data_IF_732464637114
#
_entry.id   IF_732464637114
#
_cell.length_a   1.000
_cell.length_b   1.000
_cell.length_c   1.000
_cell.angle_alpha   90.00
_cell.angle_beta   90.00
_cell.angle_gamma   90.00
#
_symmetry.space_group_name_H-M   'P 1'
#
loop_
_entity.id
_entity.type
_entity.pdbx_description
1 polymer ?
#
# COMPACT_ATOMS: atom_id res chain seq x y z
N UNK A 1 6.45 -0.76 -19.33
CA UNK A 1 6.60 0.43 -18.05
C UNK A 1 6.34 -0.78 -17.27
N UNK A 2 7.36 -0.93 -16.37
CA UNK A 2 7.90 -1.13 -15.42
C UNK A 2 6.66 -1.06 -14.11
N UNK A 3 6.00 -2.15 -13.43
CA UNK A 3 5.37 -1.65 -11.95
C UNK A 3 6.13 -1.65 -10.66
N UNK A 4 5.45 -0.71 -9.91
CA UNK A 4 5.40 -0.94 -8.45
C UNK A 4 4.49 -1.37 -7.92
N UNK A 5 4.50 -2.24 -6.74
CA UNK A 5 3.28 -2.49 -5.68
C UNK A 5 3.71 -1.91 -4.57
N UNK A 6 2.49 -1.66 -4.05
CA UNK A 6 2.16 -0.67 -2.79
C UNK A 6 1.04 -1.66 -2.30
N UNK A 7 1.29 -2.39 -0.88
CA UNK A 7 0.56 -2.67 0.12
C UNK A 7 -0.68 -1.85 0.51
N UNK A 8 -1.28 -2.97 0.90
CA UNK A 8 -3.05 -1.91 1.89
C UNK A 8 -3.07 -3.30 2.95
N UNK A 9 -3.28 -1.99 4.30
CA UNK A 9 -3.44 -2.70 5.52
C UNK A 9 -4.07 -4.35 5.54
N UNK A 10 -3.70 -5.40 6.60
CA UNK A 10 -4.13 -6.54 6.24
C UNK A 10 -6.01 -6.60 6.05
N UNK A 11 -6.53 -5.71 7.11
CA UNK A 11 -7.80 -5.69 7.39
C UNK A 11 -8.52 -5.62 5.51
N UNK A 12 -7.74 -4.89 4.89
CA UNK A 12 -8.72 -4.57 3.74
C UNK A 12 -7.33 -5.74 2.89
N UNK A 13 -7.55 -6.69 2.64
CA UNK A 13 -7.16 -7.80 1.79
C UNK A 13 -8.11 -8.07 0.65
N UNK A 14 -7.64 -7.97 0.03
CA UNK A 14 -8.71 -8.75 -1.08
C UNK A 14 -10.31 -7.87 -1.25
N UNK A 15 -10.16 -6.56 -0.96
CA UNK A 15 -11.21 -5.25 -1.52
C UNK A 15 -10.69 -4.60 -2.28
N UNK A 16 -11.50 -4.19 -3.31
CA UNK A 16 -10.90 -2.73 -3.98
C UNK A 16 -10.98 -1.70 -3.24
N UNK A 17 -10.36 -0.79 -3.62
CA UNK A 17 -9.53 0.46 -3.63
C UNK A 17 -9.29 1.43 -4.40
N UNK A 18 -9.52 2.72 -3.68
CA UNK A 18 -9.12 3.82 -5.12
C UNK A 18 -7.52 4.42 -4.37
N UNK A 19 -6.99 4.75 -5.27
CA UNK A 19 -5.39 5.12 -5.64
C UNK A 19 -5.49 6.49 -6.02
N UNK A 20 -5.34 7.52 -5.35
CA UNK A 20 -4.50 8.96 -6.10
C UNK A 20 -3.06 9.03 -5.78
N UNK A 21 -2.52 9.20 -7.06
CA UNK A 21 -1.14 9.36 -7.17
C UNK A 21 -0.58 10.50 -7.50
N UNK A 22 0.37 11.48 -6.50
CA UNK A 22 0.71 12.54 -6.97
C UNK A 22 2.43 12.13 -7.36
N UNK A 23 3.23 13.25 -7.61
CA UNK A 23 3.95 13.44 -7.89
C UNK A 23 5.23 12.31 -7.15
N UNK A 24 5.26 12.13 -5.75
CA UNK A 24 6.14 11.83 -5.13
C UNK A 24 5.19 10.97 -3.87
N UNK A 25 4.03 10.69 -3.92
CA UNK A 25 3.10 9.89 -3.25
C UNK A 25 2.29 9.25 -3.76
N UNK A 26 1.91 8.10 -2.99
CA UNK A 26 0.84 7.36 -3.87
C UNK A 26 -0.34 7.11 -2.36
N UNK A 27 -1.40 7.55 -2.27
CA UNK A 27 -2.38 7.46 -1.10
C UNK A 27 -3.67 6.67 -1.55
N UNK A 28 -3.73 5.82 -0.60
CA UNK A 28 -4.94 4.45 -0.91
C UNK A 28 -6.28 4.99 0.10
N UNK A 29 -7.32 4.68 -0.33
CA UNK A 29 -8.73 5.14 0.41
C UNK A 29 -9.38 3.78 0.20
N UNK A 30 -10.62 3.80 0.97
CA UNK A 30 -11.39 2.56 0.69
C UNK A 30 -12.89 3.42 1.23
N UNK A 31 -13.95 3.19 0.75
CA UNK A 31 -14.97 4.02 1.15
C UNK A 31 -14.99 5.42 1.31
N UNK A 32 -14.34 6.24 0.62
CA UNK A 32 -13.53 7.59 1.12
C UNK A 32 -12.69 7.99 2.34
N UNK A 33 -12.12 6.94 2.95
CA UNK A 33 -11.44 7.16 4.03
C UNK A 33 -10.14 7.19 3.65
N UNK A 34 -9.15 7.62 4.06
CA UNK A 34 -7.31 7.41 3.97
C UNK A 34 -7.30 5.96 4.62
N UNK A 35 -6.33 5.49 3.83
CA UNK A 35 -6.51 4.07 4.42
C UNK A 35 -4.13 3.17 4.77
N UNK A 36 -3.91 4.31 3.55
CA UNK A 36 -2.30 4.27 3.42
C UNK A 36 -1.30 5.21 2.74
N UNK A 37 -0.48 5.42 2.44
CA UNK A 37 0.58 6.11 2.04
C UNK A 37 1.56 5.52 1.97
N UNK A 38 1.98 5.82 0.50
CA UNK A 38 3.64 5.51 -0.24
C UNK A 38 4.13 6.66 -0.61
N UNK A 39 5.41 6.53 -0.26
CA UNK A 39 6.54 6.91 -1.03
C UNK A 39 6.74 6.45 -2.50
N UNK A 40 6.05 7.16 -3.92
CA UNK A 40 6.16 6.66 -4.98
C UNK A 40 7.78 6.31 -5.80
N UNK A 41 7.33 4.57 -5.99
CA UNK A 41 8.97 4.43 -6.49
C UNK A 41 9.11 4.55 -7.72
N UNK A 42 10.06 4.78 -8.13
CA UNK A 42 10.36 4.07 -9.91
C UNK A 42 9.52 2.33 -10.19
N UNK A 43 8.93 2.39 -11.33
CA UNK A 43 8.64 1.00 -11.83
C UNK A 43 10.10 -0.42 -11.78
N UNK A 44 9.56 -1.16 -11.24
CA UNK A 44 11.06 -1.80 -10.84
C UNK A 44 10.52 -3.34 -10.74
N UNK A 45 9.35 -3.47 -10.42
CA UNK A 45 8.36 -4.82 -9.90
C UNK A 45 8.71 -5.28 -8.77
N UNK A 46 9.31 -4.66 -7.98
CA UNK A 46 9.39 -4.64 -6.35
C UNK A 46 8.17 -4.13 -5.61
N UNK A 47 8.12 -4.14 -4.40
CA UNK A 47 7.03 -4.47 -3.06
C UNK A 47 7.57 -3.23 -2.29
N UNK A 48 6.35 -2.42 -1.63
CA UNK A 48 6.27 -1.36 -0.69
C UNK A 48 5.13 -1.91 0.38
N UNK A 49 6.10 -2.88 1.33
CA UNK A 49 4.70 -2.67 2.52
C UNK A 49 5.96 -2.52 3.78
N UNK A 50 4.63 -1.76 4.36
CA UNK A 50 4.31 -0.76 6.15
C UNK A 50 4.64 -1.79 7.00
N UNK A 51 4.79 -2.08 8.03
CA UNK A 51 4.69 -2.62 9.30
C UNK A 51 3.86 -2.59 9.75
N UNK A 52 2.73 -1.28 9.53
CA UNK A 52 1.26 -1.60 10.40
C UNK A 52 0.57 -2.10 9.27
N UNK A 53 0.72 -2.60 8.04
CA UNK A 53 0.08 -3.41 6.57
C UNK A 53 -0.32 -4.99 7.65
N UNK A 54 0.46 -5.18 8.29
CA UNK A 54 0.90 -6.48 8.39
C UNK A 54 -0.14 -6.60 10.03
N UNK A 55 -0.49 -7.93 10.35
CA UNK A 55 -1.10 -8.53 11.15
C UNK A 55 -0.21 -8.62 12.92
N UNK A 56 -0.83 -7.68 13.69
CA UNK A 56 -0.54 -7.57 14.82
C UNK A 56 0.44 -9.30 15.24
N UNK A 57 -0.57 -10.42 15.07
CA UNK A 57 0.05 -11.55 15.18
C UNK A 57 1.29 -12.61 14.59
N UNK A 58 1.35 -11.81 12.97
CA UNK A 58 2.65 -11.72 12.46
C UNK A 58 3.51 -10.74 11.86
N UNK A 59 3.34 -9.85 13.04
CA UNK A 59 4.58 -8.16 12.87
C UNK A 59 6.09 -8.90 13.47
N UNK A 60 6.26 -9.97 13.72
CA UNK A 60 7.38 -10.39 14.11
C UNK A 60 8.20 -11.27 13.04
N UNK A 61 7.41 -11.89 11.73
CA UNK A 61 7.84 -11.88 10.80
C UNK A 61 8.19 -10.81 9.36
N UNK A 62 7.94 -10.01 9.83
CA UNK A 62 8.09 -8.81 9.10
C UNK A 62 9.36 -8.29 8.76
#
# INVERSE_FOLDING_TARGET
MEKHFYSVPWSFAGKSVDVQIFDDVVDIFSAGEHIASHRKKPGNMQYSTDKEHVPAKHQDLA
#
